data_IF_742262717325
#
_entry.id   IF_742262717325
#
_cell.length_a   1.000
_cell.length_b   1.000
_cell.length_c   1.000
_cell.angle_alpha   90.00
_cell.angle_beta   90.00
_cell.angle_gamma   90.00
#
_symmetry.space_group_name_H-M   'P 1'
#
loop_
_entity.id
_entity.type
_entity.pdbx_description
1 polymer ?
#
# COMPACT_ATOMS: atom_id res chain seq x y z
N UNK A 1 6.20 -11.56 6.76
CA UNK A 1 4.97 -11.37 7.90
C UNK A 1 4.85 -12.88 8.35
N UNK A 2 4.31 -13.01 9.29
CA UNK A 2 3.49 -14.44 10.31
C UNK A 2 2.54 -14.24 10.20
N UNK A 3 1.16 -13.78 10.31
CA UNK A 3 0.08 -13.73 10.44
C UNK A 3 -0.60 -13.11 9.60
N UNK A 4 -1.85 -13.48 8.44
CA UNK A 4 -2.51 -12.38 8.08
C UNK A 4 -3.96 -13.14 8.66
N UNK A 5 -4.61 -11.31 8.46
CA UNK A 5 -6.26 -11.84 9.29
C UNK A 5 -7.13 -10.68 7.76
N UNK A 6 -8.17 -11.03 6.86
CA UNK A 6 -8.86 -10.33 5.97
C UNK A 6 -10.00 -10.52 6.10
N UNK A 7 -11.26 -9.42 6.19
CA UNK A 7 -11.88 -9.18 6.39
C UNK A 7 -12.24 -8.76 5.12
N UNK A 8 -13.45 -8.89 4.10
CA UNK A 8 -14.34 -8.05 2.91
C UNK A 8 -16.13 -9.01 3.67
N UNK A 9 -16.63 -7.55 2.80
CA UNK A 9 -18.15 -7.57 2.21
C UNK A 9 -18.35 -8.68 0.77
N UNK A 10 -19.33 -8.90 0.70
CA UNK A 10 -20.03 -9.23 -0.91
C UNK A 10 -19.42 -8.36 -1.36
N UNK A 11 -19.27 -8.82 -3.10
CA UNK A 11 -18.60 -7.58 -4.19
C UNK A 11 -19.89 -6.78 -4.05
N UNK A 12 -19.67 -5.55 -4.33
CA UNK A 12 -20.50 -4.46 -5.13
C UNK A 12 -20.16 -4.97 -6.81
N UNK A 13 -19.22 -5.27 -7.40
CA UNK A 13 -19.51 -5.26 -8.83
C UNK A 13 -19.87 -7.46 -8.89
N UNK A 14 -20.69 -7.95 -8.80
CA UNK A 14 -21.13 -9.28 -8.59
C UNK A 14 -20.46 -10.35 -9.76
N UNK A 15 -20.14 -10.09 -10.22
CA UNK A 15 -18.78 -10.88 -11.43
C UNK A 15 -17.64 -11.00 -11.49
N UNK A 16 -17.13 -10.07 -10.57
CA UNK A 16 -15.28 -10.15 -10.34
C UNK A 16 -15.41 -11.08 -9.48
N UNK A 17 -14.26 -11.96 -9.67
CA UNK A 17 -14.04 -13.23 -9.02
C UNK A 17 -13.51 -13.19 -7.68
N UNK A 18 -12.47 -12.15 -7.95
CA UNK A 18 -11.77 -11.54 -6.58
C UNK A 18 -12.70 -10.45 -5.78
N UNK A 19 -12.54 -10.44 -4.12
CA UNK A 19 -13.36 -9.54 -3.38
C UNK A 19 -12.70 -8.08 -3.82
N UNK A 20 -13.73 -6.86 -3.93
CA UNK A 20 -13.11 -5.26 -3.99
C UNK A 20 -13.08 -4.76 -3.08
N UNK A 21 -13.09 -5.25 -1.91
CA UNK A 21 -13.32 -4.57 -0.36
C UNK A 21 -12.57 -5.12 0.31
N UNK A 22 -11.35 -5.47 0.00
CA UNK A 22 -10.45 -6.22 1.48
C UNK A 22 -10.72 -5.26 2.64
N UNK A 23 -10.00 -5.44 3.68
CA UNK A 23 -9.65 -5.25 5.06
C UNK A 23 -8.67 -5.75 5.90
N UNK A 24 -7.57 -5.77 5.49
CA UNK A 24 -6.24 -7.16 5.78
C UNK A 24 -5.35 -5.91 6.87
N UNK A 25 -5.15 -7.03 7.89
CA UNK A 25 -4.19 -6.91 9.13
C UNK A 25 -2.77 -7.81 9.35
N UNK A 26 -1.79 -7.31 8.47
CA UNK A 26 -0.54 -8.13 9.09
C UNK A 26 0.14 -8.26 10.24
N UNK A 27 0.50 -8.93 10.92
CA UNK A 27 1.61 -9.58 12.00
C UNK A 27 3.01 -9.47 11.34
N UNK A 28 3.62 -8.94 11.57
CA UNK A 28 5.62 -9.06 11.38
C UNK A 28 6.07 -9.58 12.58
N UNK A 29 7.13 -10.76 12.16
CA UNK A 29 8.30 -11.15 13.26
C UNK A 29 8.61 -10.18 14.16
N UNK A 30 9.06 -9.01 13.60
CA UNK A 30 9.26 -8.05 14.59
C UNK A 30 8.29 -7.57 15.72
N UNK A 31 7.10 -8.03 15.78
CA UNK A 31 5.87 -7.70 16.90
C UNK A 31 5.16 -6.66 15.83
N UNK A 32 5.81 -5.79 14.62
CA UNK A 32 4.99 -4.41 14.32
C UNK A 32 3.32 -5.40 13.75
N UNK A 33 2.64 -4.46 13.38
CA UNK A 33 1.01 -4.63 12.88
C UNK A 33 1.22 -3.54 11.77
N UNK A 34 0.76 -4.19 11.13
CA UNK A 34 0.27 -2.58 9.80
C UNK A 34 -1.20 -3.29 8.91
N UNK A 35 -1.75 -2.16 8.67
CA UNK A 35 -3.26 -2.62 8.17
C UNK A 35 -3.25 -2.38 6.26
N UNK A 36 -3.86 -2.69 5.51
CA UNK A 36 -4.16 -2.62 4.73
C UNK A 36 -5.92 -2.42 4.34
N UNK A 37 -6.03 -0.98 3.94
CA UNK A 37 -7.58 -1.35 3.47
C UNK A 37 -7.18 -1.16 1.79
N UNK A 38 -8.25 -1.98 1.21
CA UNK A 38 -8.30 -1.54 -0.02
C UNK A 38 -9.50 -1.96 -0.90
N UNK A 39 -9.99 -0.91 -1.78
CA UNK A 39 -11.03 -0.54 -2.29
C UNK A 39 -10.84 -0.75 -4.28
N UNK A 40 -11.48 -1.43 -4.68
CA UNK A 40 -11.47 -1.16 -6.33
C UNK A 40 -13.16 -1.24 -6.97
N UNK A 41 -13.85 -0.95 -6.20
CA UNK A 41 -15.48 -1.37 -6.09
C UNK A 41 -15.94 -0.23 -6.78
N UNK A 42 -15.92 1.15 -6.81
CA UNK A 42 -15.70 2.27 -7.47
C UNK A 42 -15.33 2.91 -8.20
N UNK A 43 -15.71 3.18 -9.65
CA UNK A 43 -14.63 3.78 -10.55
C UNK A 43 -15.18 5.24 -9.84
N UNK A 44 -13.87 6.10 -10.84
CA UNK A 44 -13.93 7.62 -10.89
C UNK A 44 -15.04 7.93 -12.08
N UNK A 45 -15.97 9.18 -11.83
CA UNK A 45 -16.69 9.93 -12.69
C UNK A 45 -16.20 10.28 -13.52
N UNK A 46 -15.04 10.07 -13.91
CA UNK A 46 -14.08 10.16 -15.07
C UNK A 46 -14.69 9.68 -16.81
N UNK A 47 -15.53 10.45 -17.36
CA UNK A 47 -15.85 10.10 -19.18
C UNK A 47 -14.76 9.89 -20.01
N UNK A 48 -14.04 10.05 -19.58
CA UNK A 48 -12.65 10.14 -20.71
C UNK A 48 -12.76 11.33 -21.32
N UNK A 49 -12.74 12.78 -20.93
CA UNK A 49 -12.13 13.43 -21.63
C UNK A 49 -10.84 13.67 -21.33
N UNK A 50 -10.30 13.64 -22.45
CA UNK A 50 -9.00 13.34 -22.69
C UNK A 50 -8.19 15.24 -22.23
N UNK A 51 -8.79 16.27 -22.60
CA UNK A 51 -8.53 17.56 -22.09
C UNK A 51 -9.17 17.77 -20.32
N UNK A 52 -9.40 16.49 -19.04
CA UNK A 52 -9.26 16.70 -18.02
C UNK A 52 -8.06 17.18 -17.52
N UNK A 53 -7.73 18.27 -17.43
CA UNK A 53 -6.08 18.91 -16.48
C UNK A 53 -5.85 18.13 -15.41
N UNK A 54 -6.64 17.68 -14.51
CA UNK A 54 -6.47 17.10 -13.49
C UNK A 54 -7.32 16.12 -12.68
N UNK A 55 -6.92 14.97 -13.31
CA UNK A 55 -7.49 13.37 -12.89
C UNK A 55 -7.54 13.30 -11.32
N UNK A 56 -6.21 13.76 -10.79
CA UNK A 56 -6.00 12.96 -9.31
C UNK A 56 -7.21 14.10 -8.57
N UNK A 57 -7.50 15.55 -8.29
CA UNK A 57 -8.63 16.07 -8.10
C UNK A 57 -9.80 15.55 -8.42
N UNK A 58 -10.39 14.88 -9.04
CA UNK A 58 -11.62 14.46 -9.49
C UNK A 58 -11.58 13.00 -8.86
N UNK A 59 -10.26 12.57 -9.06
CA UNK A 59 -10.60 11.18 -8.37
C UNK A 59 -10.44 11.01 -6.69
N UNK A 60 -9.98 12.11 -6.34
CA UNK A 60 -9.71 12.91 -4.63
C UNK A 60 -11.74 13.53 -4.15
N UNK A 61 -12.27 13.82 -5.54
CA UNK A 61 -13.47 14.34 -5.49
C UNK A 61 -14.68 12.95 -5.45
N UNK A 62 -13.97 12.07 -5.83
CA UNK A 62 -14.55 10.73 -6.36
C UNK A 62 -14.38 9.80 -5.26
N UNK A 63 -14.28 10.15 -3.70
CA UNK A 63 -13.35 9.27 -2.83
C UNK A 63 -12.15 8.25 -3.00
N UNK A 64 -11.33 8.99 -3.83
CA UNK A 64 -9.97 8.09 -3.64
C UNK A 64 -9.29 8.64 -2.87
N UNK A 65 -8.60 7.36 -2.30
CA UNK A 65 -7.65 7.80 -1.14
C UNK A 65 -6.58 6.55 -1.76
N UNK A 66 -5.17 7.49 -1.79
CA UNK A 66 -3.99 6.49 -1.58
C UNK A 66 -2.97 7.31 -0.16
N UNK A 67 -2.83 6.50 1.19
CA UNK A 67 -2.57 7.16 2.16
C UNK A 67 -1.99 5.96 3.06
N UNK A 68 -0.69 6.60 3.70
CA UNK A 68 0.34 5.62 4.63
C UNK A 68 0.67 6.65 5.75
N UNK A 69 0.59 5.37 6.35
CA UNK A 69 0.79 6.19 7.78
C UNK A 69 1.84 5.05 8.78
N UNK A 70 2.72 5.66 9.07
CA UNK A 70 3.50 4.71 9.92
C UNK A 70 3.76 5.33 11.26
N UNK A 71 3.69 4.55 12.11
CA UNK A 71 3.63 5.10 13.32
C UNK A 71 4.78 4.33 14.85
N UNK A 72 5.29 4.72 15.31
CA UNK A 72 6.17 4.35 15.92
C UNK A 72 6.36 5.09 17.25
N UNK A 73 6.86 4.88 18.44
CA UNK A 73 6.95 5.05 19.88
C UNK A 73 7.35 6.16 20.31
N UNK A 74 8.45 6.91 19.11
CA UNK A 74 8.83 8.55 19.40
C UNK A 74 8.20 9.45 18.09
N UNK A 75 7.51 8.86 17.60
CA UNK A 75 6.70 9.74 15.98
C UNK A 75 5.90 8.85 15.18
N UNK A 76 5.37 9.45 14.14
CA UNK A 76 4.63 9.13 13.43
C UNK A 76 5.25 9.89 11.73
N UNK A 77 4.86 8.97 10.89
CA UNK A 77 4.95 9.89 9.42
C UNK A 77 3.81 9.59 8.56
N UNK A 78 2.92 10.21 7.97
CA UNK A 78 2.28 10.43 7.16
C UNK A 78 2.18 10.70 5.62
N UNK A 79 1.61 10.38 4.51
CA UNK A 79 1.95 10.68 3.16
C UNK A 79 0.34 10.41 2.56
N UNK A 80 -0.57 11.30 2.33
CA UNK A 80 -1.79 11.54 1.51
C UNK A 80 -1.36 11.77 0.34
N UNK A 81 -1.26 10.95 -0.77
CA UNK A 81 -0.71 11.49 -2.23
C UNK A 81 -1.65 12.07 -2.78
N UNK A 82 -3.33 12.15 -2.88
CA UNK A 82 -4.29 12.85 -3.65
C UNK A 82 -4.41 14.23 -3.00
N UNK A 83 -4.16 14.42 -1.77
CA UNK A 83 -3.92 15.71 -1.06
C UNK A 83 -2.62 16.31 -0.88
N UNK A 84 -1.54 15.69 -1.70
CA UNK A 84 -0.12 16.11 -1.97
C UNK A 84 0.62 16.96 -1.07
N UNK A 85 0.65 15.75 0.18
CA UNK A 85 1.26 16.14 2.14
C UNK A 85 1.25 15.09 2.28
N UNK A 86 2.76 15.06 2.68
CA UNK A 86 3.65 14.56 3.69
C UNK A 86 3.86 15.38 5.03
N UNK A 87 3.26 14.49 5.95
CA UNK A 87 3.49 15.06 7.50
C UNK A 87 4.70 14.16 8.24
N UNK A 88 4.99 14.80 9.33
CA UNK A 88 5.81 13.63 10.42
C UNK A 88 5.63 14.41 11.70
N UNK A 89 5.85 13.70 12.83
CA UNK A 89 5.84 14.34 14.22
C UNK A 89 6.50 13.45 15.20
N UNK A 90 6.85 13.87 15.95
CA UNK A 90 7.90 13.94 17.01
C UNK A 90 7.57 13.78 18.11
N UNK A 91 7.03 12.54 19.00
CA UNK A 91 6.76 12.32 20.06
C UNK A 91 7.41 12.25 21.40
N UNK A 92 7.57 13.25 22.30
CA UNK A 92 8.13 13.12 23.56
C UNK A 92 7.50 12.64 24.59
N UNK A 93 8.11 12.63 26.03
CA UNK A 93 7.47 12.38 27.15
C UNK A 93 7.49 13.78 27.79
N UNK A 94 6.57 14.16 28.30
CA UNK A 94 6.11 15.17 29.26
C UNK A 94 5.20 14.74 30.62
N UNK A 95 6.27 15.47 31.84
CA UNK A 95 5.78 14.94 33.41
C UNK A 95 4.71 14.29 33.44
N UNK A 96 3.67 14.54 32.83
CA UNK A 96 2.13 14.30 32.82
C UNK A 96 1.68 13.58 31.89
N UNK A 97 2.04 13.72 30.49
CA UNK A 97 1.13 13.19 28.87
C UNK A 97 2.22 13.11 28.41
N UNK A 98 2.12 12.23 27.42
CA UNK A 98 2.79 12.05 26.07
C UNK A 98 2.53 13.46 25.14
N UNK A 99 3.84 14.50 24.90
CA UNK A 99 3.65 15.06 23.71
C UNK A 99 3.67 15.12 22.34
N UNK A 100 3.15 15.89 21.58
CA UNK A 100 3.58 15.56 19.90
C UNK A 100 3.74 16.65 19.38
N UNK A 101 4.57 16.83 18.47
CA UNK A 101 5.08 18.44 17.53
C UNK A 101 4.72 17.65 16.51
N UNK A 102 4.37 18.52 15.24
CA UNK A 102 4.40 18.52 13.66
C UNK A 102 5.99 19.03 13.62
N UNK A 103 6.74 18.31 13.05
CA UNK A 103 8.05 18.70 12.64
C UNK A 103 8.42 18.67 11.12
N UNK A 104 7.44 18.44 10.75
CA UNK A 104 7.89 18.31 8.51
C UNK A 104 6.37 18.30 8.18
N UNK A 105 5.89 19.40 7.83
CA UNK A 105 4.80 19.38 6.99
C UNK A 105 5.33 20.00 5.15
N UNK A 106 5.48 18.65 4.51
CA UNK A 106 5.76 19.31 3.12
C UNK A 106 4.31 19.01 1.80
N UNK A 107 4.53 19.70 1.06
CA UNK A 107 3.31 19.76 -0.16
C UNK A 107 4.01 19.70 -1.42
N UNK A 108 3.44 19.02 -2.37
CA UNK A 108 4.24 19.16 -3.87
C UNK A 108 3.49 19.80 -4.98
N UNK A 109 3.91 20.53 -6.30
CA UNK A 109 2.88 20.89 -7.24
C UNK A 109 2.51 19.69 -7.79
N UNK A 110 0.95 20.19 -8.14
CA UNK A 110 0.11 18.89 -8.78
C UNK A 110 0.81 18.39 -10.19
N UNK A 111 2.00 19.49 -10.77
CA UNK A 111 2.62 18.83 -11.87
C UNK A 111 3.49 17.40 -11.71
N UNK A 112 3.86 16.90 -10.57
CA UNK A 112 4.45 16.46 -9.53
C UNK A 112 3.79 15.15 -9.24
N UNK A 113 2.75 15.11 -9.39
CA UNK A 113 1.44 14.00 -9.11
C UNK A 113 1.73 12.55 -9.80
N UNK A 114 2.41 12.54 -10.79
CA UNK A 114 2.90 11.41 -11.70
C UNK A 114 4.07 10.44 -10.63
N UNK A 115 4.93 11.38 -10.20
CA UNK A 115 6.35 11.30 -9.38
C UNK A 115 5.66 10.12 -8.21
N UNK A 116 4.56 10.72 -7.85
CA UNK A 116 3.70 10.44 -6.09
C UNK A 116 2.84 9.14 -6.74
N UNK A 117 2.22 9.12 -7.46
CA UNK A 117 0.91 8.41 -7.84
C UNK A 117 1.24 6.95 -8.29
N UNK A 118 2.21 7.13 -10.10
CA UNK A 118 2.82 6.18 -10.89
C UNK A 118 3.51 6.80 -11.61
N UNK A 119 5.05 6.63 -10.89
CA UNK A 119 6.48 6.70 -11.48
C UNK A 119 7.05 5.82 -12.47
N UNK A 120 6.06 5.68 -13.34
CA UNK A 120 6.57 4.45 -14.04
C UNK A 120 7.48 4.89 -15.28
N UNK A 121 7.53 5.71 -15.43
CA UNK A 121 8.91 6.66 -16.68
C UNK A 121 9.88 6.47 -15.95
N UNK A 122 10.19 6.80 -14.49
CA UNK A 122 11.19 6.54 -14.05
C UNK A 122 11.74 5.21 -13.58
N UNK A 123 10.52 4.60 -13.19
CA UNK A 123 10.37 2.71 -13.18
C UNK A 123 11.09 2.06 -14.29
N UNK A 124 10.94 2.43 -15.57
CA UNK A 124 11.38 1.94 -16.82
C UNK A 124 12.64 2.57 -17.39
N UNK A 125 12.82 3.38 -16.97
CA UNK A 125 14.30 4.41 -16.90
C UNK A 125 15.72 3.20 -16.38
N UNK A 126 15.06 3.30 -14.92
CA UNK A 126 15.71 2.43 -14.12
C UNK A 126 15.84 0.58 -14.34
N UNK A 127 15.08 0.44 -14.85
CA UNK A 127 14.88 -1.23 -15.38
C UNK A 127 15.76 -1.10 -16.93
N UNK A 128 16.04 -0.28 -17.61
CA UNK A 128 16.51 -0.28 -18.83
C UNK A 128 17.99 0.28 -18.63
N UNK A 129 18.17 1.02 -17.46
CA UNK A 129 19.25 1.34 -16.69
C UNK A 129 20.39 -0.03 -16.61
N UNK A 130 19.72 -0.87 -15.62
CA UNK A 130 19.93 -1.72 -14.59
C UNK A 130 20.34 -3.00 -15.87
N UNK A 131 19.66 -3.20 -16.87
CA UNK A 131 19.93 -4.21 -17.52
C UNK A 131 21.19 -4.03 -18.63
N UNK A 132 21.28 -2.87 -18.87
CA UNK A 132 22.01 -2.18 -19.67
C UNK A 132 23.54 -2.35 -19.28
N UNK A 133 23.39 -1.98 -17.59
CA UNK A 133 24.80 -2.40 -16.85
C UNK A 133 24.81 -3.46 -16.24
N UNK A 134 24.52 -4.81 -16.37
CA UNK A 134 24.52 -6.06 -15.72
C UNK A 134 24.11 -5.85 -14.30
N UNK A 135 23.51 -5.37 -13.85
CA UNK A 135 22.89 -4.68 -12.20
C UNK A 135 21.55 -5.61 -12.13
N UNK A 136 21.79 -6.23 -10.64
CA UNK A 136 20.34 -6.87 -10.09
C UNK A 136 19.05 -5.74 -10.52
N UNK A 137 17.83 -6.03 -10.15
CA UNK A 137 16.39 -5.72 -10.25
C UNK A 137 16.66 -4.87 -8.55
N UNK A 138 15.69 -3.61 -9.34
CA UNK A 138 15.86 -3.12 -7.84
C UNK A 138 14.89 -3.58 -6.57
N UNK A 139 14.17 -4.51 -6.83
CA UNK A 139 13.24 -4.93 -6.13
C UNK A 139 13.61 -6.58 -6.41
N UNK A 140 14.24 -7.59 -5.77
CA UNK A 140 14.38 -8.76 -5.87
C UNK A 140 13.28 -9.78 -5.95
N UNK A 141 13.72 -10.81 -6.71
CA UNK A 141 12.38 -11.31 -7.08
C UNK A 141 12.01 -12.35 -5.72
N UNK A 142 12.79 -12.60 -4.79
CA UNK A 142 12.11 -13.04 -3.23
C UNK A 142 11.32 -12.56 -2.89
N UNK A 143 11.40 -10.78 -2.95
CA UNK A 143 10.97 -9.89 -2.23
C UNK A 143 9.61 -9.87 -2.92
N UNK A 144 9.28 -9.79 -4.39
CA UNK A 144 8.22 -9.96 -5.02
C UNK A 144 7.42 -11.11 -4.51
N UNK A 145 8.26 -11.93 -4.69
CA UNK A 145 7.63 -13.56 -4.03
C UNK A 145 6.26 -12.93 -2.90
N UNK A 146 7.59 -12.95 -1.66
CA UNK A 146 7.19 -12.76 -0.48
C UNK A 146 5.91 -12.05 -0.64
N UNK A 147 5.91 -10.56 -1.35
CA UNK A 147 4.96 -10.21 -1.29
C UNK A 147 3.37 -10.46 -1.94
N UNK A 148 3.38 -11.38 -2.62
CA UNK A 148 2.05 -12.29 -3.23
C UNK A 148 1.82 -13.39 -2.72
N UNK A 149 2.63 -13.93 -1.95
CA UNK A 149 2.23 -14.92 -0.36
C UNK A 149 1.26 -13.97 0.39
N UNK A 150 1.50 -12.87 0.86
CA UNK A 150 0.30 -12.30 1.10
C UNK A 150 -0.80 -11.65 0.57
N UNK A 151 -0.97 -11.85 -0.70
CA UNK A 151 -1.68 -11.53 -0.83
C UNK A 151 -3.10 -12.75 -0.97
N UNK A 152 -2.00 -13.75 -1.72
CA UNK A 152 -2.88 -15.39 -1.33
C UNK A 152 -3.38 -15.71 0.14
N UNK A 153 -2.61 -15.36 1.06
CA UNK A 153 -3.03 -15.35 2.51
C UNK A 153 -4.05 -14.52 3.01
N UNK A 154 -4.00 -13.45 2.46
CA UNK A 154 -5.34 -12.48 2.72
C UNK A 154 -6.61 -13.44 1.66
N UNK A 155 -6.61 -13.84 0.60
CA UNK A 155 -7.57 -14.31 0.03
C UNK A 155 -7.89 -15.48 0.80
N UNK A 156 -7.50 -16.19 1.35
CA UNK A 156 -7.57 -17.71 2.34
C UNK A 156 -8.49 -16.96 3.71
N UNK A 157 -7.36 -16.10 4.16
CA UNK A 157 -8.28 -15.48 5.27
C UNK A 157 -9.92 -14.83 4.99
N UNK A 158 -10.18 -14.13 4.38
CA UNK A 158 -11.09 -13.72 3.81
C UNK A 158 -12.17 -14.83 3.46
N UNK A 159 -12.01 -15.72 2.73
CA UNK A 159 -12.70 -16.77 2.08
C UNK A 159 -12.94 -17.55 3.51
N UNK A 160 -11.78 -17.95 4.39
CA UNK A 160 -12.38 -18.91 5.20
C UNK A 160 -12.58 -18.00 6.56
N UNK A 161 -12.16 -17.12 6.56
CA UNK A 161 -13.04 -16.24 8.22
C UNK A 161 -12.05 -16.52 8.87
N UNK A 162 -10.48 -16.71 8.94
CA UNK A 162 -9.68 -17.01 10.01
C UNK A 162 -8.26 -16.53 9.82
N UNK A 163 -7.57 -16.50 10.78
CA UNK A 163 -6.36 -16.25 10.63
C UNK A 163 -5.62 -17.09 9.90
N UNK A 164 -4.70 -16.61 8.86
CA UNK A 164 -3.17 -17.80 8.07
C UNK A 164 -2.57 -17.47 8.68
N UNK A 165 -1.77 -18.36 9.40
CA UNK A 165 -0.01 -18.36 8.97
C UNK A 165 1.25 -18.56 7.96
N UNK A 166 1.50 -17.62 7.33
CA UNK A 166 2.59 -17.77 6.01
C UNK A 166 3.06 -19.09 5.77
N UNK A 167 3.47 -19.68 7.12
CA UNK A 167 4.05 -20.54 6.76
C UNK A 167 3.58 -22.02 5.77
N UNK A 168 1.82 -21.78 6.41
CA UNK A 168 1.21 -22.36 5.67
C UNK A 168 0.97 -22.70 4.10
N UNK A 169 1.40 -21.40 3.20
CA UNK A 169 1.41 -21.16 2.07
C UNK A 169 2.68 -22.16 1.27
N UNK A 170 3.21 -22.49 2.20
CA UNK A 170 4.67 -23.58 1.72
C UNK A 170 5.56 -22.39 1.15
N UNK A 171 6.76 -22.68 0.70
CA UNK A 171 7.54 -22.00 -0.02
C UNK A 171 7.67 -23.22 -1.64
N UNK A 172 7.88 -22.45 -2.76
CA UNK A 172 8.49 -23.08 -3.74
C UNK A 172 9.47 -23.79 -3.93
N UNK A 173 10.41 -23.56 -2.89
CA UNK A 173 11.70 -24.45 -2.38
C UNK A 173 11.37 -25.67 -1.83
N UNK A 174 10.49 -26.18 -1.01
CA UNK A 174 10.01 -26.98 -0.63
C UNK A 174 9.09 -28.18 -1.12
N UNK A 175 9.58 -27.98 -2.46
CA UNK A 175 8.91 -28.77 -3.76
C UNK A 175 10.00 -29.55 -4.56
N UNK A 176 10.87 -29.57 -3.71
CA UNK A 176 12.09 -30.13 -4.69
C UNK A 176 13.39 -30.95 -3.25
N UNK A 177 12.95 -30.94 -2.11
CA UNK A 177 14.04 -32.06 -1.33
C UNK A 177 12.72 -33.43 -0.97
#
# INVERSE_FOLDING_TARGET
MTEVYSACAPNVVPYTEVRDNYHTTYRFASGAVGHITYYMNFPATFRGDPLADNIADLQLGDGHELRYLIVGTKGAAETDVFRRRLKRWHFTDAPEVMASDWVEDLTWDPREDHLYYHNTTDQARDVVRRVANGLPPMTPARDAYETMRLCFAAEISGNERRIVQVSELGTVYDAES
#
